data_IF_658423452950
#
_entry.id   IF_658423452950
#
_cell.length_a   1.000
_cell.length_b   1.000
_cell.length_c   1.000
_cell.angle_alpha   90.00
_cell.angle_beta   90.00
_cell.angle_gamma   90.00
#
_symmetry.space_group_name_H-M   'P 1'
#
loop_
_entity.id
_entity.type
_entity.pdbx_description
1 polymer ?
#
# COMPACT_ATOMS: atom_id res chain seq x y z
N UNK A 1 17.43 18.34 -5.97
CA UNK A 1 16.11 18.65 -6.24
C UNK A 1 15.09 17.46 -5.90
N UNK A 2 15.03 16.61 -7.41
CA UNK A 2 14.06 15.59 -7.98
C UNK A 2 13.68 14.52 -6.49
N UNK A 3 14.92 13.90 -6.14
CA UNK A 3 14.73 13.14 -4.95
C UNK A 3 14.25 13.36 -3.87
N UNK A 4 14.69 14.69 -3.18
CA UNK A 4 14.11 15.30 -2.17
C UNK A 4 12.85 15.21 -2.35
N UNK A 5 12.08 15.75 -3.45
CA UNK A 5 10.61 15.57 -3.70
C UNK A 5 9.98 14.76 -3.96
N UNK A 6 10.29 13.82 -4.54
CA UNK A 6 9.92 12.19 -4.68
C UNK A 6 10.19 11.49 -3.03
N UNK A 7 11.10 11.65 -1.90
CA UNK A 7 11.24 11.48 -0.89
C UNK A 7 9.73 11.90 0.09
N UNK A 8 9.54 13.59 0.23
CA UNK A 8 8.52 13.99 0.67
C UNK A 8 7.17 13.59 0.09
N UNK A 9 6.90 13.53 -1.30
CA UNK A 9 5.70 12.90 -1.75
C UNK A 9 5.38 11.79 -1.47
N UNK A 10 6.34 10.37 -1.17
CA UNK A 10 6.37 9.54 -1.13
C UNK A 10 6.05 9.45 0.52
N UNK A 11 6.78 10.04 1.45
CA UNK A 11 6.55 10.30 2.68
C UNK A 11 4.69 10.86 2.99
N UNK A 12 4.37 11.55 1.93
CA UNK A 12 3.27 12.65 2.40
C UNK A 12 2.39 11.57 2.22
N UNK A 13 2.25 10.49 1.08
CA UNK A 13 1.39 9.22 0.45
C UNK A 13 1.25 8.37 1.65
N UNK A 14 2.48 8.03 2.11
CA UNK A 14 2.07 7.06 3.42
C UNK A 14 1.42 7.42 4.37
N UNK A 15 1.40 8.73 5.12
CA UNK A 15 0.79 9.76 5.79
C UNK A 15 -0.81 9.26 5.50
N UNK A 16 -1.07 9.60 4.58
CA UNK A 16 -2.72 9.77 4.00
C UNK A 16 -3.09 8.37 3.67
N UNK A 17 -2.44 7.37 3.24
CA UNK A 17 -2.82 6.11 2.48
C UNK A 17 -2.77 5.28 4.06
N UNK A 18 -2.31 5.26 5.20
CA UNK A 18 -2.39 5.11 6.69
C UNK A 18 -3.63 5.72 7.29
N UNK A 19 -3.92 6.83 7.19
CA UNK A 19 -5.33 7.22 7.78
C UNK A 19 -6.69 7.19 6.71
N UNK A 20 -6.66 6.93 5.36
CA UNK A 20 -7.75 6.69 4.45
C UNK A 20 -8.29 5.04 4.67
N UNK A 21 -9.61 4.83 5.26
CA UNK A 21 -10.08 3.58 5.38
C UNK A 21 -11.23 2.89 4.47
N UNK A 22 -10.90 1.73 3.75
CA UNK A 22 -11.77 1.36 2.67
C UNK A 22 -12.25 0.17 3.46
N UNK A 23 -13.52 -0.30 3.68
CA UNK A 23 -13.94 -1.80 4.50
C UNK A 23 -13.29 -2.07 5.52
N UNK A 24 -13.11 -1.20 6.32
CA UNK A 24 -12.27 -0.88 7.64
C UNK A 24 -10.82 -1.88 8.12
N UNK A 25 -10.14 -1.08 6.84
CA UNK A 25 -8.80 -1.06 6.79
C UNK A 25 -7.79 0.03 5.74
N UNK A 26 -6.74 0.65 6.65
CA UNK A 26 -6.81 1.38 6.06
C UNK A 26 -6.17 1.06 4.64
N UNK A 27 -5.52 1.82 3.69
CA UNK A 27 -5.26 1.65 2.28
C UNK A 27 -3.36 0.95 2.21
N UNK A 28 -3.00 1.43 3.18
CA UNK A 28 -1.98 0.86 3.56
C UNK A 28 -2.23 -0.43 3.67
N UNK A 29 -2.70 -0.62 5.18
CA UNK A 29 -2.77 -2.38 5.39
C UNK A 29 -3.79 -3.44 4.41
N UNK A 30 -4.37 -2.60 3.49
CA UNK A 30 -5.04 -3.38 2.09
C UNK A 30 -3.65 -4.09 0.84
N UNK A 31 -2.70 -2.83 0.91
CA UNK A 31 -2.08 -3.22 0.41
C UNK A 31 -0.48 -3.96 0.91
N UNK A 32 -0.50 -4.21 2.52
CA UNK A 32 0.30 -4.82 3.01
C UNK A 32 -0.11 -6.36 2.95
N UNK A 33 -1.69 -6.50 3.62
CA UNK A 33 -2.19 -8.09 3.17
C UNK A 33 -2.17 -8.02 1.35
N UNK A 34 -2.24 -7.75 0.66
CA UNK A 34 -2.19 -8.26 -0.85
C UNK A 34 -0.35 -8.38 -1.09
N UNK A 35 0.46 -7.74 -0.55
CA UNK A 35 1.76 -8.10 -0.85
C UNK A 35 2.29 -9.81 0.20
N UNK A 36 1.54 -10.06 0.88
CA UNK A 36 1.36 -11.05 1.60
C UNK A 36 0.83 -12.41 1.29
N UNK A 37 0.17 -12.27 0.44
CA UNK A 37 -0.55 -13.75 -0.15
C UNK A 37 -0.81 -13.09 -1.79
N UNK A 38 -1.49 -14.34 -2.58
CA UNK A 38 -1.52 -14.19 -3.84
C UNK A 38 -2.76 -13.41 -4.13
N UNK A 39 -2.90 -13.01 -5.14
CA UNK A 39 -4.56 -12.47 -5.60
C UNK A 39 -5.94 -13.10 -5.60
N UNK A 40 -5.44 -14.15 -6.05
CA UNK A 40 -6.60 -15.12 -6.08
C UNK A 40 -7.27 -15.49 -4.22
N UNK A 41 -6.28 -15.64 -3.31
CA UNK A 41 -6.40 -15.95 -1.65
C UNK A 41 -6.88 -14.58 -1.24
N UNK A 42 -6.50 -13.07 -2.10
CA UNK A 42 -6.71 -12.03 -1.95
C UNK A 42 -8.40 -11.74 -1.60
N UNK A 43 -8.93 -12.10 -2.64
CA UNK A 43 -10.53 -11.93 -3.32
C UNK A 43 -11.30 -12.87 -2.69
N UNK A 44 -10.73 -14.42 -2.72
CA UNK A 44 -11.08 -15.25 -1.59
C UNK A 44 -11.76 -14.96 -0.56
N UNK A 45 -10.89 -14.30 0.54
CA UNK A 45 -10.90 -13.64 1.49
C UNK A 45 -11.76 -12.65 1.94
N UNK A 46 -11.46 -11.66 1.09
CA UNK A 46 -11.97 -10.18 1.33
C UNK A 46 -12.98 -10.11 0.25
N UNK A 47 -13.38 -11.03 -0.73
CA UNK A 47 -14.29 -10.91 -1.63
C UNK A 47 -14.57 -9.35 -2.67
N UNK A 48 -13.31 -9.05 -2.72
CA UNK A 48 -12.93 -8.01 -3.23
C UNK A 48 -11.37 -7.65 -4.27
N UNK A 49 -11.70 -7.00 -5.94
CA UNK A 49 -9.95 -7.01 -5.81
C UNK A 49 -9.52 -6.00 -5.32
N UNK A 50 -8.22 -5.86 -5.07
CA UNK A 50 -7.41 -4.59 -4.50
C UNK A 50 -5.93 -4.61 -5.06
N UNK A 51 -5.74 -3.25 -5.98
CA UNK A 51 -4.89 -2.86 -7.00
C UNK A 51 -3.68 -1.92 -6.11
N UNK A 52 -2.64 -2.38 -5.71
CA UNK A 52 -1.55 -1.22 -4.95
C UNK A 52 -1.19 -0.09 -6.46
N UNK A 53 -1.21 -0.60 -7.50
CA UNK A 53 -0.79 0.42 -8.69
C UNK A 53 -1.44 1.13 -8.79
N UNK A 54 -2.99 1.47 -8.60
CA UNK A 54 -4.01 2.47 -8.82
C UNK A 54 -4.01 3.69 -7.83
N UNK A 55 -2.54 3.66 -6.46
CA UNK A 55 -2.57 4.37 -5.81
C UNK A 55 -1.67 4.94 -6.26
N UNK A 56 -0.44 6.56 -6.37
CA UNK A 56 0.53 6.34 -6.30
C UNK A 56 1.66 6.30 -5.24
N UNK A 57 2.63 5.84 -5.65
CA UNK A 57 3.70 5.27 -4.23
C UNK A 57 3.11 4.14 -3.59
N UNK A 58 1.54 3.87 -3.44
CA UNK A 58 1.64 2.88 -2.16
C UNK A 58 1.95 1.59 -2.64
N UNK A 59 1.85 1.20 -3.77
CA UNK A 59 3.08 -0.43 -4.24
C UNK A 59 4.46 -0.08 -3.47
N UNK A 60 5.36 0.82 -3.91
CA UNK A 60 6.78 0.97 -3.24
C UNK A 60 6.64 0.99 -1.53
N UNK A 61 5.77 2.09 -1.17
CA UNK A 61 5.72 2.08 0.12
C UNK A 61 5.27 0.84 0.80
N UNK A 62 3.88 -0.15 0.60
CA UNK A 62 3.88 -1.36 0.93
C UNK A 62 5.00 -2.30 0.54
N UNK A 63 5.60 -2.09 -0.18
CA UNK A 63 6.83 -3.52 -0.67
C UNK A 63 7.98 -3.39 0.08
N UNK A 64 8.07 -1.50 0.79
CA UNK A 64 9.32 -1.25 1.76
C UNK A 64 8.37 -1.86 3.38
N UNK A 65 7.25 -1.92 3.30
CA UNK A 65 6.72 -2.25 4.64
C UNK A 65 6.78 -3.68 4.60
N UNK A 66 6.98 -4.38 3.76
CA UNK A 66 6.96 -6.14 4.04
C UNK A 66 8.41 -6.23 3.52
N UNK A 67 9.31 -5.87 3.14
CA UNK A 67 10.82 -6.68 2.51
C UNK A 67 11.81 -5.61 2.54
N UNK A 68 11.52 -4.54 2.99
CA UNK A 68 12.56 -3.08 3.68
C UNK A 68 12.86 -3.42 4.49
N UNK A 69 12.87 -3.57 5.37
CA UNK A 69 12.87 -4.39 6.95
C UNK A 69 14.61 -5.35 7.41
N UNK A 70 15.84 -5.45 6.52
CA UNK A 70 16.92 -6.09 6.62
C UNK A 70 17.40 -5.01 6.50
#
# INVERSE_FOLDING_TARGET
MAVIVRNIMKANARASYSMRTMKGKSLLQWAILWFKMSNDAFYELYGFNFNPHDYPYLYEIARDEVYGGK
#
